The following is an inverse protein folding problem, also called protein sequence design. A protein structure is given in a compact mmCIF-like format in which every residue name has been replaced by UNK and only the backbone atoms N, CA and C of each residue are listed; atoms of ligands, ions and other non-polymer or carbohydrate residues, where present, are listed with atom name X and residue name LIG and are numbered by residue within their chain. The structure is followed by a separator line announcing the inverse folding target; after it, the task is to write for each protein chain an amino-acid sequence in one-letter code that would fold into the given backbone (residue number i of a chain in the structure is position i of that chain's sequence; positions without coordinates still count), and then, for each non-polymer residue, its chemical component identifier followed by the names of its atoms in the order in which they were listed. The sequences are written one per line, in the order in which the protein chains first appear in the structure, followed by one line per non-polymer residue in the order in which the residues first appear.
data_IF_472468773989
#
_entry.id   IF_472468773989
#
_cell.length_a   1.000
_cell.length_b   1.000
_cell.length_c   1.000
_cell.angle_alpha   90.00
_cell.angle_beta   90.00
_cell.angle_gamma   90.00
#
_symmetry.space_group_name_H-M   'P 1'
#
loop_
_entity.id
_entity.type
_entity.pdbx_description
1 polymer ?
#
# COMPACT_ATOMS: atom_id res chain seq x y z
N UNK A 1 24.24 8.95 5.10
CA UNK A 1 23.14 8.07 5.33
C UNK A 1 23.71 6.46 5.68
N UNK A 2 22.97 5.96 7.12
CA UNK A 2 22.93 4.58 7.64
C UNK A 2 22.36 3.79 6.40
N UNK A 3 23.02 2.53 5.96
CA UNK A 3 22.52 1.70 5.23
C UNK A 3 21.85 0.96 6.02
N UNK A 4 20.30 0.63 5.33
CA UNK A 4 19.04 -0.34 6.55
C UNK A 4 19.68 -1.27 5.60
N UNK A 5 19.77 -2.41 6.58
CA UNK A 5 20.13 -3.44 6.54
C UNK A 5 19.03 -4.66 6.27
N UNK A 6 17.96 -4.08 7.11
CA UNK A 6 16.84 -5.06 6.99
C UNK A 6 15.05 -4.17 7.09
N UNK A 7 14.25 -4.25 6.21
CA UNK A 7 13.23 -3.50 6.44
C UNK A 7 12.59 -3.48 7.21
N UNK A 8 12.52 -4.39 7.70
CA UNK A 8 11.20 -5.17 8.86
C UNK A 8 11.58 -4.02 10.15
N UNK A 9 12.94 -3.15 10.24
CA UNK A 9 13.29 -2.30 11.22
C UNK A 9 12.69 -0.92 10.62
N UNK A 10 12.43 -0.60 9.20
CA UNK A 10 11.82 0.30 9.03
C UNK A 10 10.23 0.60 9.77
N UNK A 11 9.86 1.46 9.69
CA UNK A 11 8.64 2.19 10.33
C UNK A 11 8.14 2.39 8.96
N UNK A 12 6.39 1.81 8.77
CA UNK A 12 6.03 2.15 7.65
C UNK A 12 5.67 3.39 7.57
N UNK A 13 5.48 4.28 8.58
CA UNK A 13 5.20 5.43 9.10
C UNK A 13 6.60 6.58 8.35
N UNK A 14 7.48 5.91 9.06
CA UNK A 14 8.76 6.56 8.91
C UNK A 14 9.38 6.52 7.28
N UNK A 15 9.18 5.77 6.98
CA UNK A 15 9.19 4.76 4.90
C UNK A 15 8.37 5.96 3.93
N UNK A 16 6.76 6.62 4.69
CA UNK A 16 6.10 7.10 4.11
C UNK A 16 6.46 8.96 4.29
N UNK A 17 6.84 9.22 5.33
CA UNK A 17 7.39 10.57 5.53
C UNK A 17 8.84 10.51 4.80
N UNK A 18 9.65 10.02 4.81
CA UNK A 18 10.95 10.03 4.05
C UNK A 18 10.43 9.98 2.56
N UNK A 19 9.31 9.16 2.09
CA UNK A 19 9.57 9.30 0.58
C UNK A 19 8.94 10.96 0.45
N UNK A 20 7.35 11.22 0.99
CA UNK A 20 6.62 12.69 0.79
C UNK A 20 8.58 13.43 0.80
N UNK A 21 8.96 13.69 1.54
CA UNK A 21 9.98 14.25 1.76
C UNK A 21 11.02 13.96 0.68
N UNK A 22 10.97 13.19 -0.14
CA UNK A 22 11.98 13.10 -1.48
C UNK A 22 11.57 13.56 -1.85
N UNK A 23 9.98 13.46 -2.54
CA UNK A 23 8.75 13.60 -3.87
C UNK A 23 9.05 15.25 -3.69
N UNK A 24 8.80 15.95 -2.83
CA UNK A 24 9.08 17.17 -2.37
C UNK A 24 10.32 17.93 -2.92
N UNK A 25 11.25 16.99 -2.35
CA UNK A 25 12.67 17.71 -2.66
C UNK A 25 13.17 17.59 -4.48
N UNK A 26 12.17 16.52 -5.09
CA UNK A 26 12.58 16.52 -6.93
C UNK A 26 11.14 17.21 -6.83
N UNK A 27 10.58 17.87 -6.62
CA UNK A 27 9.27 18.77 -7.14
C UNK A 27 8.07 18.31 -7.63
N UNK A 28 7.97 16.78 -7.14
CA UNK A 28 7.03 16.73 -7.77
C UNK A 28 5.45 16.75 -7.60
N UNK A 29 4.56 17.01 -8.10
CA UNK A 29 2.86 17.34 -7.71
C UNK A 29 3.27 16.31 -6.43
N UNK A 30 2.46 16.83 -5.10
CA UNK A 30 2.37 16.26 -4.16
C UNK A 30 1.35 14.89 -4.11
N UNK A 31 1.34 13.93 -3.76
CA UNK A 31 0.92 12.31 -4.17
C UNK A 31 -0.48 12.87 -3.72
N UNK A 32 -0.59 12.84 -2.43
CA UNK A 32 -1.83 13.48 -1.60
C UNK A 32 -2.04 14.82 -1.58
N UNK A 33 -3.60 15.09 -1.38
CA UNK A 33 -3.98 16.23 -1.40
C UNK A 33 -3.35 17.31 0.10
N UNK A 34 -3.39 17.91 0.42
CA UNK A 34 -2.36 19.46 1.36
C UNK A 34 -2.72 18.29 2.64
N UNK A 35 -4.58 18.31 2.95
CA UNK A 35 -4.81 17.76 4.03
C UNK A 35 -4.41 16.82 4.65
N UNK A 36 -4.60 15.56 3.42
CA UNK A 36 -4.44 14.40 3.79
C UNK A 36 -2.58 14.35 3.92
N UNK A 37 -1.92 15.09 3.46
CA UNK A 37 -0.09 14.91 3.40
C UNK A 37 -0.21 15.76 5.41
N UNK A 38 -1.16 16.71 5.79
CA UNK A 38 -0.43 17.12 6.83
C UNK A 38 -1.14 16.70 7.84
N UNK A 39 -2.09 15.34 7.66
CA UNK A 39 -2.43 14.46 8.52
C UNK A 39 -1.34 13.28 8.92
N UNK A 40 -0.77 12.35 7.64
CA UNK A 40 0.04 11.80 7.66
C UNK A 40 1.67 12.78 8.72
N UNK A 41 1.96 13.53 8.40
CA UNK A 41 3.12 14.19 9.01
C UNK A 41 2.81 14.87 10.73
N UNK A 42 1.68 14.69 11.07
CA UNK A 42 0.70 14.63 12.36
C UNK A 42 0.99 13.35 13.16
N UNK A 43 1.26 12.14 12.68
CA UNK A 43 1.01 10.72 13.12
C UNK A 43 1.98 10.73 14.53
N UNK A 44 3.12 11.33 14.69
CA UNK A 44 3.29 11.56 16.49
C UNK A 44 4.05 9.68 16.84
N UNK A 45 4.83 9.53 16.53
CA UNK A 45 5.84 8.16 16.76
C UNK A 45 5.09 6.94 16.73
N UNK A 46 4.07 6.84 17.07
CA UNK A 46 3.42 5.28 16.61
C UNK A 46 2.49 5.32 15.62
N UNK A 47 2.46 4.20 14.90
CA UNK A 47 1.76 3.71 14.23
C UNK A 47 0.83 2.92 14.41
N UNK A 48 -0.35 3.49 14.26
CA UNK A 48 -1.69 2.76 15.03
C UNK A 48 -2.42 4.09 15.96
N UNK A 49 -2.01 5.27 16.40
CA UNK A 49 -2.94 6.25 16.95
C UNK A 49 -3.62 6.71 15.72
N UNK A 50 -4.99 6.35 17.11
CA UNK A 50 -6.56 6.73 16.48
C UNK A 50 -6.87 7.73 15.03
N UNK A 51 -5.55 8.54 15.12
CA UNK A 51 -6.08 9.46 14.32
C UNK A 51 -5.16 9.43 13.13
N UNK A 52 -4.27 8.81 13.08
CA UNK A 52 -3.14 8.44 12.20
C UNK A 52 -3.47 7.73 11.05
N UNK A 53 -3.91 8.40 9.84
CA UNK A 53 -4.02 7.79 8.48
C UNK A 53 -3.35 6.65 8.52
N UNK A 54 -1.84 6.60 8.03
CA UNK A 54 -1.06 5.25 7.84
C UNK A 54 -1.38 3.92 8.81
N UNK A 55 -1.79 2.96 8.34
CA UNK A 55 -2.26 1.85 8.75
C UNK A 55 -0.86 1.04 9.40
N UNK A 56 -0.71 0.31 10.20
CA UNK A 56 0.48 -0.77 10.25
C UNK A 56 0.67 -1.27 9.00
N UNK A 57 2.14 -1.75 9.54
CA UNK A 57 3.38 -2.00 8.12
C UNK A 57 2.64 -3.59 8.04
N UNK A 58 2.77 -4.21 7.02
CA UNK A 58 2.95 -5.82 6.77
C UNK A 58 3.85 -5.95 6.36
N UNK A 59 4.75 -7.09 6.58
CA UNK A 59 5.74 -7.11 5.13
C UNK A 59 5.42 -9.00 4.89
N UNK A 60 5.76 -8.90 3.80
CA UNK A 60 5.57 -9.85 2.49
C UNK A 60 6.80 -10.12 1.45
N UNK A 61 7.26 -11.45 1.28
CA UNK A 61 7.69 -11.43 -0.10
C UNK A 61 6.81 -11.72 -1.39
N UNK A 62 7.23 -10.27 -1.89
CA UNK A 62 6.13 -10.30 -2.92
C UNK A 62 6.86 -10.63 -4.78
N UNK A 63 8.65 -9.83 -4.15
CA UNK A 63 9.72 -10.67 -5.67
C UNK A 63 10.06 -11.73 -5.46
N UNK A 64 9.66 -12.99 -4.64
CA UNK A 64 10.34 -14.19 -4.53
C UNK A 64 11.75 -14.52 -4.50
N UNK A 65 12.45 -13.66 -3.68
CA UNK A 65 13.58 -13.31 -3.41
C UNK A 65 13.86 -14.13 -2.20
N UNK A 66 13.03 -13.58 -1.33
CA UNK A 66 13.58 -15.06 0.22
C UNK A 66 13.45 -13.40 1.55
N UNK A 67 13.14 -12.03 0.88
CA UNK A 67 13.41 -10.97 1.76
C UNK A 67 12.21 -10.41 1.35
N UNK A 68 11.25 -9.71 2.49
CA UNK A 68 10.17 -9.53 2.35
C UNK A 68 10.08 -7.54 1.55
N UNK A 69 9.04 -7.83 1.02
CA UNK A 69 8.70 -6.04 0.94
C UNK A 69 8.03 -5.81 1.83
N UNK A 70 7.91 -3.98 2.24
CA UNK A 70 6.94 -3.64 3.17
C UNK A 70 5.67 -3.15 2.54
N UNK A 71 4.71 -3.29 3.08
CA UNK A 71 3.52 -2.90 2.58
C UNK A 71 2.95 -2.13 3.51
N UNK A 72 2.66 0.07 2.83
CA UNK A 72 2.27 0.47 4.09
C UNK A 72 0.57 0.66 2.58
N UNK A 73 -0.64 0.91 3.85
CA UNK A 73 -1.59 1.75 3.26
C UNK A 73 -2.06 2.99 4.50
N UNK A 74 -2.34 3.87 3.41
CA UNK A 74 -3.10 5.42 3.90
C UNK A 74 -3.91 5.47 3.46
N UNK A 75 -5.22 6.07 4.43
CA UNK A 75 -6.38 6.25 4.60
C UNK A 75 -6.64 7.64 3.75
N UNK A 76 -6.90 7.89 2.61
CA UNK A 76 -7.72 9.24 2.22
C UNK A 76 -8.49 9.31 2.74
N UNK A 77 -8.52 10.83 3.13
CA UNK A 77 -10.43 11.74 3.74
C UNK A 77 -11.40 11.28 3.10
N UNK A 78 -11.37 10.80 1.71
CA UNK A 78 -12.37 11.00 0.48
C UNK A 78 -12.48 9.83 -0.17
N UNK A 79 -13.71 9.24 -0.64
CA UNK A 79 -14.16 8.36 -1.44
C UNK A 79 -13.61 6.98 -0.70
N UNK A 80 -13.76 6.78 0.35
CA UNK A 80 -13.06 5.48 0.54
C UNK A 80 -11.25 4.83 0.12
N UNK A 81 -10.98 5.98 -0.22
CA UNK A 81 -9.35 5.77 -1.14
C UNK A 81 -8.53 5.34 -0.23
N UNK A 82 -7.75 3.97 -0.31
CA UNK A 82 -6.80 3.46 -0.11
C UNK A 82 -5.30 3.50 -0.76
N UNK A 83 -4.66 4.59 -0.25
CA UNK A 83 -3.27 4.23 -0.92
C UNK A 83 -2.53 3.31 -0.64
N UNK A 84 -2.01 2.59 -1.39
CA UNK A 84 -0.84 1.44 -1.46
C UNK A 84 0.17 1.44 -1.71
N UNK A 85 1.67 1.90 -0.82
CA UNK A 85 2.69 1.90 -1.23
C UNK A 85 3.28 0.54 -0.73
N UNK A 86 4.52 0.43 -1.84
CA UNK A 86 5.00 -0.92 -1.44
C UNK A 86 6.57 -0.76 -1.64
N UNK A 87 7.40 -1.07 -0.85
CA UNK A 87 8.89 -0.48 -0.84
C UNK A 87 9.61 -1.89 -0.30
N UNK A 88 10.97 -1.67 -1.50
CA UNK A 88 12.04 -3.10 -1.59
C UNK A 88 12.96 -2.65 -0.74
N UNK A 89 13.73 -2.95 -0.07
CA UNK A 89 15.09 -2.79 0.37
C UNK A 89 16.10 -3.14 -0.89
N UNK A 90 16.92 -2.24 -1.66
CA UNK A 90 18.22 -2.75 -2.44
C UNK A 90 19.03 -1.85 -2.45
N UNK A 91 20.21 -2.82 -1.83
CA UNK A 91 21.64 -2.12 -1.79
C UNK A 91 21.60 -1.12 -0.88
N UNK A 92 20.49 -1.91 0.22
CA UNK A 92 20.63 -0.60 1.78
C UNK A 92 19.60 1.26 1.37
N UNK A 93 18.95 0.45 -0.25
CA UNK A 93 18.21 1.68 -0.34
C UNK A 93 16.76 1.54 -0.55
N UNK A 94 15.91 2.20 -0.02
CA UNK A 94 14.66 1.75 0.11
C UNK A 94 13.91 2.24 -0.92
N UNK A 95 13.34 1.22 -2.17
CA UNK A 95 12.54 2.01 -3.32
C UNK A 95 11.28 1.54 -3.28
N UNK A 96 10.37 2.50 -3.56
CA UNK A 96 8.92 2.36 -3.74
C UNK A 96 8.85 1.71 -5.63
N UNK A 97 8.10 0.41 -5.33
CA UNK A 97 8.33 -0.62 -6.13
C UNK A 97 6.63 -0.51 -7.04
N UNK A 98 5.73 -0.17 -5.65
CA UNK A 98 3.97 -0.16 -6.39
C UNK A 98 3.87 1.21 -5.67
N UNK A 99 2.93 2.04 -6.36
CA UNK A 99 2.14 3.30 -5.93
C UNK A 99 0.72 3.23 -6.43
N UNK A 100 -0.13 2.53 -6.14
CA UNK A 100 -1.80 2.88 -6.32
C UNK A 100 -2.52 3.28 -5.12
N UNK A 101 -3.96 4.17 -5.58
CA UNK A 101 -4.99 3.97 -4.67
C UNK A 101 -6.43 3.59 -5.10
N UNK A 102 -6.68 2.36 -4.74
CA UNK A 102 -7.79 2.06 -5.01
C UNK A 102 -8.96 2.24 -3.96
N UNK A 103 -10.14 2.22 -4.46
CA UNK A 103 -10.94 2.02 -3.26
C UNK A 103 -11.75 1.19 -3.22
N UNK A 104 -10.66 0.00 -2.25
CA UNK A 104 -11.01 -1.82 -2.37
C UNK A 104 -12.31 -1.60 -1.01
N UNK A 105 -12.89 -2.78 -1.43
CA UNK A 105 -13.44 -3.64 -0.27
C UNK A 105 -12.39 -4.79 0.44
N UNK A 106 -11.60 -5.19 -0.18
CA UNK A 106 -10.81 -5.76 0.26
C UNK A 106 -9.18 -5.66 -0.44
N UNK A 107 -8.13 -5.90 0.24
CA UNK A 107 -6.98 -6.20 0.47
C UNK A 107 -6.04 -7.32 0.74
N UNK A 108 -5.57 -7.97 0.15
CA UNK A 108 -5.37 -9.44 0.20
C UNK A 108 -3.63 -9.59 -0.35
N UNK A 109 -3.01 -10.57 0.32
CA UNK A 109 -1.88 -10.94 -0.17
C UNK A 109 -1.62 -12.57 -0.12
N UNK A 110 -1.50 -13.20 -1.19
CA UNK A 110 -1.26 -14.25 -1.45
C UNK A 110 -0.42 -14.54 -2.64
N UNK A 111 0.12 -16.04 -2.59
CA UNK A 111 1.09 -16.54 -3.56
C UNK A 111 2.32 -15.53 -4.26
N UNK A 112 2.88 -14.49 -3.36
CA UNK A 112 4.10 -13.43 -3.95
C UNK A 112 3.28 -12.60 -4.56
N UNK A 113 1.49 -12.15 -4.38
CA UNK A 113 0.65 -11.66 -4.95
C UNK A 113 0.28 -10.16 -4.24
N UNK A 114 -0.06 -8.91 -4.66
CA UNK A 114 -0.96 -7.66 -3.66
C UNK A 114 -2.34 -7.98 -4.84
N UNK A 115 -3.04 -7.84 -3.50
CA UNK A 115 -4.65 -8.45 -5.17
C UNK A 115 -5.53 -7.29 -4.06
N UNK A 116 -6.11 -6.10 -4.75
CA UNK A 116 -7.43 -5.59 -4.56
C UNK A 116 -8.87 -6.27 -5.08
N UNK A 117 -9.62 -5.99 -4.35
CA UNK A 117 -10.82 -6.10 -4.59
C UNK A 117 -11.91 -5.01 -4.39
N UNK A 118 -12.50 -4.33 -5.66
CA UNK A 118 -12.90 -3.07 -6.02
C UNK A 118 -14.22 -2.99 -6.13
N UNK A 119 -15.33 -2.42 -5.76
CA UNK A 119 -16.96 -2.36 -5.88
C UNK A 119 -16.76 -2.00 -7.86
N UNK A 120 -17.62 -2.67 -8.54
CA UNK A 120 -18.20 -1.89 -9.95
C UNK A 120 -19.47 -0.76 -9.89
N UNK A 121 -19.62 -0.37 -11.14
CA UNK A 121 -20.96 0.20 -11.50
C UNK A 121 -21.66 -0.80 -11.63
N UNK A 122 -21.08 -1.64 -12.04
CA UNK A 122 -22.57 -3.09 -11.97
C UNK A 122 -22.62 -3.55 -10.55
N UNK A 123 -24.18 -3.20 -9.99
CA UNK A 123 -24.01 -4.09 -9.24
C UNK A 123 -23.97 -5.36 -9.01
N UNK A 124 -23.27 -5.91 -7.45
CA UNK A 124 -23.13 -7.27 -7.51
C UNK A 124 -22.19 -7.56 -8.29
N UNK A 125 -20.69 -7.45 -8.52
CA UNK A 125 -19.75 -7.59 -9.48
C UNK A 125 -18.51 -6.74 -8.52
N UNK A 126 -17.61 -6.95 -8.74
CA UNK A 126 -16.32 -6.52 -8.27
C UNK A 126 -15.27 -6.96 -9.05
N UNK A 127 -14.55 -5.78 -8.94
CA UNK A 127 -13.28 -6.10 -9.97
C UNK A 127 -11.73 -6.32 -8.88
N UNK A 128 -10.97 -7.48 -9.53
CA UNK A 128 -10.12 -8.43 -8.97
C UNK A 128 -9.17 -7.81 -9.30
N UNK A 129 -7.80 -6.94 -9.13
CA UNK A 129 -6.66 -6.46 -9.54
C UNK A 129 -5.80 -7.00 -8.99
N UNK A 130 -4.87 -8.00 -9.57
CA UNK A 130 -3.30 -8.64 -9.17
C UNK A 130 -2.65 -8.05 -9.07
N UNK A 131 -1.78 -7.91 -8.61
CA UNK A 131 0.03 -6.82 -9.10
C UNK A 131 0.70 -7.97 -8.58
N UNK A 132 1.92 -8.35 -9.62
CA UNK A 132 2.47 -9.21 -9.80
C UNK A 132 4.09 -8.34 -9.77
N UNK A 133 5.09 -9.01 -9.25
CA UNK A 133 6.55 -8.42 -9.98
C UNK A 133 7.05 -8.54 -11.30
N UNK A 134 7.20 -7.81 -11.50
CA UNK A 134 8.09 -7.59 -13.10
C UNK A 134 9.59 -7.84 -12.69
N UNK A 135 10.31 -8.37 -12.46
CA UNK A 135 11.85 -8.20 -12.84
C UNK A 135 12.91 -7.37 -13.74
N UNK A 136 12.14 -7.50 -14.85
CA UNK A 136 13.12 -6.05 -15.49
C UNK A 136 12.56 -4.69 -15.51
N UNK A 137 11.62 -4.14 -15.33
CA UNK A 137 11.07 -2.77 -14.61
C UNK A 137 11.38 -2.65 -13.27
N UNK A 138 11.68 -4.00 -12.28
CA UNK A 138 11.76 -3.63 -10.83
C UNK A 138 10.76 -3.00 -10.08
N UNK A 139 9.38 -3.37 -10.76
CA UNK A 139 7.66 -2.72 -9.98
C UNK A 139 7.18 -3.83 -9.99
N UNK A 140 6.33 -3.71 -8.74
CA UNK A 140 5.14 -4.67 -8.62
C UNK A 140 4.30 -3.65 -10.26
N UNK A 141 3.38 -4.49 -11.11
CA UNK A 141 2.46 -4.00 -12.28
C UNK A 141 1.15 -5.14 -11.62
N UNK A 142 0.46 -4.06 -12.82
CA UNK A 142 -1.01 -5.08 -13.22
C UNK A 142 -0.60 -6.18 -14.07
N UNK A 143 -1.12 -7.35 -13.30
CA UNK A 143 -0.73 -8.72 -13.54
C UNK A 143 -2.05 -8.98 -14.56
N UNK A 144 -3.09 -9.05 -13.67
CA UNK A 144 -3.99 -9.30 -14.09
C UNK A 144 -5.76 -8.62 -13.41
N UNK A 145 -6.52 -8.08 -14.27
CA UNK A 145 -7.75 -7.28 -13.80
C UNK A 145 -8.95 -8.07 -13.88
N UNK A 146 -9.85 -8.49 -13.47
CA UNK A 146 -10.63 -9.56 -13.36
C UNK A 146 -12.44 -9.16 -13.35
N UNK A 147 -13.09 -9.39 -13.46
CA UNK A 147 -14.39 -9.19 -13.23
C UNK A 147 -15.79 -9.87 -12.66
N UNK A 148 -15.10 -9.93 -11.52
CA UNK A 148 -16.07 -11.02 -10.85
C UNK A 148 -17.37 -11.03 -10.52
N UNK A 149 -18.19 -11.84 -10.18
CA UNK A 149 -19.53 -11.59 -9.19
C UNK A 149 -19.22 -12.08 -7.87
N UNK A 150 -19.93 -10.90 -7.32
CA UNK A 150 -19.30 -10.78 -5.80
C UNK A 150 -19.90 -11.78 -5.32
N UNK A 151 -18.99 -12.89 -4.48
CA UNK A 151 -19.22 -14.27 -3.56
C UNK A 151 -19.92 -13.64 -2.58
N UNK A 152 -20.90 -13.93 -2.17
CA UNK A 152 -21.51 -13.65 -0.44
C UNK A 152 -20.80 -13.76 0.68
N UNK A 153 -19.43 -14.23 0.39
CA UNK A 153 -18.40 -14.43 1.54
C UNK A 153 -17.63 -13.12 1.97
N UNK A 154 -18.21 -12.13 2.27
CA UNK A 154 -17.49 -11.01 3.57
C UNK A 154 -18.49 -10.22 4.31
N UNK A 155 -19.87 -10.59 4.19
CA UNK A 155 -20.20 -9.48 5.77
C UNK A 155 -19.12 -10.57 6.92
N UNK A 156 -18.67 -9.38 7.40
CA UNK A 156 -18.46 -9.54 8.93
C UNK A 156 -19.02 -10.13 9.77
N UNK A 157 -18.37 -10.96 10.66
CA UNK A 157 -19.71 -11.30 11.44
C UNK A 157 -20.00 -10.60 12.58
N UNK A 158 -21.57 -10.72 12.13
CA UNK A 158 -22.40 -9.40 12.85
C UNK A 158 -22.30 -10.49 14.45
N UNK A 159 -21.56 -9.49 15.45
CA UNK A 159 -21.00 -10.16 16.28
C UNK A 159 -22.30 -10.34 17.00
N UNK A 160 -22.35 -11.09 18.17
CA UNK A 160 -23.97 -11.64 19.36
C UNK A 160 -23.61 -10.79 20.59
#
# INVERSE_FOLDING_TARGET
MSKVADLRKVSGLSAVQAQLDADRRRGDPGFFPEDDENKIRACATRSGARSCPVRAAQYHDLTGDGQDELIVSIEGSRDRLLTIWVYRLKDGVVHRILDVSPSPLAVEVAGGKLITREPTDKPGYEARTVYGWNPQVQVLEVESNEYNRRSPASAAPRGR
#
